data_IF_729819216214
#
_entry.id   IF_729819216214
#
_cell.length_a   1.000
_cell.length_b   1.000
_cell.length_c   1.000
_cell.angle_alpha   90.00
_cell.angle_beta   90.00
_cell.angle_gamma   90.00
#
_symmetry.space_group_name_H-M   'P 1'
#
loop_
_entity.id
_entity.type
_entity.pdbx_description
1 polymer ?
#
# COMPACT_ATOMS: atom_id res chain seq x y z
N UNK A 1 -4.37 -24.87 -8.35
CA UNK A 1 -5.21 -24.79 -6.89
C UNK A 1 -5.06 -26.52 -6.32
N UNK A 2 -4.89 -26.46 -5.17
CA UNK A 2 -5.02 -27.72 -4.76
C UNK A 2 -6.13 -27.94 -3.34
N UNK A 3 -7.10 -29.08 -3.52
CA UNK A 3 -7.83 -29.69 -2.20
C UNK A 3 -6.95 -30.43 -1.35
N UNK A 4 -8.15 -30.86 -0.25
CA UNK A 4 -7.58 -31.79 0.68
C UNK A 4 -7.02 -32.59 0.05
N UNK A 5 -5.78 -33.62 0.79
CA UNK A 5 -5.60 -34.83 0.09
C UNK A 5 -4.62 -34.85 -1.49
N UNK A 6 -4.89 -33.18 -2.09
CA UNK A 6 -4.56 -33.33 -3.32
C UNK A 6 -2.84 -32.87 -3.02
N UNK A 7 -2.34 -33.05 -4.16
CA UNK A 7 -0.66 -33.03 -4.35
C UNK A 7 0.04 -31.92 -5.51
N UNK A 8 0.58 -31.27 -5.79
CA UNK A 8 1.22 -30.82 -7.25
C UNK A 8 3.05 -31.13 -7.23
N UNK A 9 3.05 -32.31 -8.18
CA UNK A 9 4.35 -32.39 -8.66
C UNK A 9 5.53 -31.50 -9.17
N UNK A 10 6.48 -31.08 -9.13
CA UNK A 10 7.17 -30.27 -9.94
C UNK A 10 8.73 -31.20 -9.78
N UNK A 11 8.82 -31.87 -11.75
CA UNK A 11 10.19 -32.50 -11.78
C UNK A 11 10.79 -32.02 -12.07
N UNK A 12 12.27 -32.41 -12.36
CA UNK A 12 13.43 -32.09 -12.71
C UNK A 12 14.52 -30.30 -12.59
N UNK A 13 13.85 -30.56 -11.04
CA UNK A 13 14.33 -29.57 -10.20
C UNK A 13 16.07 -29.83 -9.73
N UNK A 14 17.18 -29.51 -9.84
CA UNK A 14 18.15 -29.97 -9.59
C UNK A 14 18.67 -30.10 -8.19
N UNK A 15 19.31 -31.10 -7.99
CA UNK A 15 19.79 -30.56 -6.36
C UNK A 15 19.74 -29.57 -6.33
N UNK A 16 20.10 -29.51 -4.78
CA UNK A 16 21.10 -28.37 -4.41
C UNK A 16 20.11 -26.94 -4.30
N UNK A 17 19.15 -26.56 -5.32
CA UNK A 17 18.51 -25.76 -5.44
C UNK A 17 17.20 -25.55 -4.16
N UNK A 18 17.13 -23.88 -3.84
CA UNK A 18 16.44 -23.29 -2.63
C UNK A 18 15.13 -23.04 -3.61
N UNK A 19 14.13 -23.51 -2.45
CA UNK A 19 12.71 -23.30 -2.73
C UNK A 19 12.00 -22.60 -1.94
N UNK A 20 10.92 -21.63 -2.06
CA UNK A 20 10.11 -21.25 -1.89
C UNK A 20 9.18 -21.59 -2.56
N UNK A 21 7.85 -22.08 -0.99
CA UNK A 21 6.24 -21.77 -1.12
C UNK A 21 5.36 -20.77 -0.15
N UNK A 22 4.57 -20.31 -1.18
CA UNK A 22 3.78 -19.59 -0.15
C UNK A 22 2.35 -20.17 -0.08
N UNK A 23 1.16 -20.24 1.05
CA UNK A 23 0.00 -20.55 0.70
C UNK A 23 -1.00 -19.23 1.00
N UNK A 24 -1.58 -19.09 -0.10
CA UNK A 24 -2.47 -17.77 -0.04
C UNK A 24 -3.51 -18.28 1.52
N UNK A 25 -3.62 -17.21 2.15
CA UNK A 25 -4.75 -17.03 3.08
C UNK A 25 -6.32 -17.71 2.41
N UNK A 26 -7.33 -18.29 2.77
CA UNK A 26 -8.66 -18.81 2.31
C UNK A 26 -9.03 -17.75 3.50
N UNK A 27 -10.66 -17.36 3.28
CA UNK A 27 -11.72 -16.69 4.77
C UNK A 27 -11.60 -18.20 5.21
N UNK A 28 -11.76 -18.14 6.57
CA UNK A 28 -12.30 -19.39 7.32
C UNK A 28 -11.31 -20.33 7.72
N UNK A 29 -10.22 -20.38 7.04
CA UNK A 29 -8.89 -21.25 7.36
C UNK A 29 -7.99 -20.76 8.29
N UNK A 30 -7.27 -21.35 9.52
CA UNK A 30 -6.00 -20.62 9.53
C UNK A 30 -5.20 -21.69 9.25
N UNK A 31 -3.79 -21.50 8.76
CA UNK A 31 -2.58 -21.93 8.66
C UNK A 31 -1.36 -21.64 9.71
N UNK A 32 -1.11 -22.89 9.90
CA UNK A 32 0.30 -23.17 10.99
C UNK A 32 1.59 -22.43 10.08
N UNK A 33 1.84 -22.17 8.86
CA UNK A 33 3.11 -21.34 8.31
C UNK A 33 1.97 -21.52 6.98
N UNK A 34 2.26 -20.01 6.58
CA UNK A 34 2.36 -19.56 4.99
C UNK A 34 3.16 -19.95 4.24
N UNK A 35 4.38 -19.99 4.83
CA UNK A 35 5.67 -20.04 3.96
C UNK A 35 6.33 -21.31 4.76
N UNK A 36 6.74 -22.13 3.43
CA UNK A 36 7.61 -23.77 3.59
C UNK A 36 8.78 -23.22 3.03
N UNK A 37 10.06 -22.95 2.77
CA UNK A 37 11.33 -23.13 2.48
C UNK A 37 12.31 -24.27 2.48
N UNK A 38 13.31 -24.54 2.09
CA UNK A 38 13.90 -26.02 1.86
C UNK A 38 14.89 -25.95 0.68
N UNK A 39 15.97 -26.99 0.93
CA UNK A 39 16.71 -27.16 -0.47
C UNK A 39 16.59 -28.37 -1.39
N UNK A 40 16.17 -28.51 -2.09
CA UNK A 40 16.09 -29.79 -3.01
C UNK A 40 16.60 -30.94 -2.87
N UNK A 41 16.84 -31.89 -2.31
CA UNK A 41 17.14 -33.55 -2.23
C UNK A 41 17.84 -34.42 -3.15
N UNK A 42 18.70 -35.19 -2.86
CA UNK A 42 18.36 -36.63 -3.92
C UNK A 42 17.59 -37.48 -3.54
N UNK A 43 16.92 -37.53 -2.38
CA UNK A 43 15.86 -38.34 -1.46
C UNK A 43 14.41 -37.42 -2.06
N UNK A 44 14.54 -36.43 -2.69
CA UNK A 44 13.17 -35.14 -2.59
C UNK A 44 12.98 -34.49 -1.73
N UNK A 45 11.65 -33.88 -1.55
CA UNK A 45 11.31 -32.22 -0.62
C UNK A 45 10.13 -32.85 -0.60
N UNK A 46 9.29 -32.29 0.44
CA UNK A 46 7.54 -32.44 0.58
C UNK A 46 7.32 -31.23 1.52
N UNK A 47 6.99 -30.25 0.59
CA UNK A 47 6.07 -28.78 1.66
C UNK A 47 4.90 -29.26 2.31
N UNK A 48 4.26 -29.20 3.48
CA UNK A 48 3.30 -29.73 3.61
C UNK A 48 2.41 -28.35 4.66
N UNK A 49 1.48 -28.46 3.97
CA UNK A 49 0.57 -27.72 4.35
C UNK A 49 -0.53 -28.02 5.05
N UNK A 50 -0.90 -27.50 6.11
CA UNK A 50 -2.24 -27.85 7.22
C UNK A 50 -3.03 -26.71 6.99
N UNK A 51 -4.20 -26.52 7.12
CA UNK A 51 -5.14 -25.59 7.17
C UNK A 51 -6.32 -26.55 8.21
N UNK A 52 -6.84 -25.18 9.29
CA UNK A 52 -7.39 -25.53 10.14
C UNK A 52 -8.83 -24.61 9.96
N UNK A 53 -10.00 -25.14 9.83
CA UNK A 53 -11.21 -24.65 9.15
C UNK A 53 -11.88 -23.81 10.83
N UNK A 54 -11.67 -22.37 10.98
CA UNK A 54 -12.41 -21.98 12.18
C UNK A 54 -13.44 -20.51 11.11
N UNK A 55 -14.49 -20.76 10.78
CA UNK A 55 -15.19 -20.26 10.44
C UNK A 55 -16.18 -18.59 11.66
N UNK A 56 -16.24 -18.94 12.07
CA UNK A 56 -16.49 -18.34 13.74
C UNK A 56 -15.48 -16.91 14.54
N UNK A 57 -14.31 -17.03 13.78
CA UNK A 57 -13.30 -16.09 14.05
C UNK A 57 -13.62 -15.47 13.77
N UNK A 58 -13.20 -14.12 14.66
CA UNK A 58 -13.70 -12.63 14.50
C UNK A 58 -12.09 -12.07 14.25
N UNK A 59 -12.14 -10.98 13.04
CA UNK A 59 -10.60 -10.25 12.92
C UNK A 59 -10.40 -8.98 13.18
N UNK A 60 -9.69 -8.23 13.27
CA UNK A 60 -9.98 -6.97 13.67
C UNK A 60 -9.12 -5.78 12.33
N UNK A 61 -9.69 -5.32 11.74
CA UNK A 61 -8.90 -4.14 10.73
C UNK A 61 -8.70 -2.75 11.45
N UNK A 62 -7.32 -2.30 11.24
CA UNK A 62 -6.76 -0.94 11.80
C UNK A 62 -6.44 -0.52 10.51
N UNK A 63 -6.82 0.77 10.55
CA UNK A 63 -6.65 1.90 9.59
C UNK A 63 -5.35 3.23 10.10
N UNK A 64 -4.03 2.99 9.20
CA UNK A 64 -3.25 4.13 9.76
C UNK A 64 -2.78 5.25 9.05
N UNK A 65 -2.94 6.53 9.62
CA UNK A 65 -2.86 7.89 8.37
C UNK A 65 -1.02 7.96 9.46
N UNK A 66 -0.53 8.14 7.94
CA UNK A 66 0.88 9.04 8.15
C UNK A 66 1.14 9.98 6.83
N UNK A 67 1.68 11.18 6.75
CA UNK A 67 2.41 11.94 6.50
C UNK A 67 3.43 12.24 6.26
N UNK A 68 4.27 12.69 5.19
CA UNK A 68 5.92 12.39 4.86
C UNK A 68 5.81 13.64 4.13
N UNK A 69 7.25 14.17 3.87
CA UNK A 69 7.38 15.50 3.46
C UNK A 69 7.60 16.65 4.15
N UNK A 70 8.19 17.90 3.63
CA UNK A 70 8.61 18.99 4.34
C UNK A 70 7.77 20.45 4.12
N UNK A 71 7.14 20.81 4.96
CA UNK A 71 5.66 21.69 4.85
C UNK A 71 4.43 21.12 5.42
N UNK A 72 4.72 19.65 5.19
CA UNK A 72 3.46 19.07 5.63
C UNK A 72 2.79 19.76 6.90
N UNK A 73 1.50 19.88 6.80
CA UNK A 73 0.58 19.74 7.83
C UNK A 73 -0.19 18.96 8.77
N UNK A 74 0.68 18.92 9.97
CA UNK A 74 0.67 17.44 10.69
C UNK A 74 -1.15 17.18 11.66
N UNK A 75 -2.18 18.54 11.21
CA UNK A 75 -3.25 18.97 11.60
C UNK A 75 -4.25 18.17 10.47
N UNK A 76 -3.61 18.64 9.63
CA UNK A 76 -4.89 17.83 8.66
C UNK A 76 -5.50 16.79 8.90
N UNK A 77 -7.28 17.12 8.61
CA UNK A 77 -7.58 16.03 8.60
C UNK A 77 -8.17 15.26 6.83
N UNK A 78 -7.53 13.76 7.02
CA UNK A 78 -8.39 13.39 5.71
C UNK A 78 -9.14 12.06 5.72
N UNK A 79 -10.12 12.54 5.23
CA UNK A 79 -11.07 11.34 5.12
C UNK A 79 -10.96 10.27 4.43
N UNK A 80 -11.97 9.08 4.86
CA UNK A 80 -11.95 8.13 4.56
C UNK A 80 -13.22 7.87 4.10
N UNK A 81 -13.24 6.25 3.81
CA UNK A 81 -14.81 5.79 3.81
C UNK A 81 -14.38 4.13 3.74
N UNK A 82 -14.43 3.96 4.65
CA UNK A 82 -15.15 2.03 5.00
C UNK A 82 -16.09 1.63 4.35
N UNK A 83 -16.40 0.66 3.39
CA UNK A 83 -17.37 -0.26 2.89
C UNK A 83 -16.74 -1.76 3.51
N UNK A 84 -17.39 -1.99 4.52
CA UNK A 84 -17.32 -3.09 5.24
C UNK A 84 -18.74 -4.26 5.50
N UNK A 85 -18.67 -5.85 5.09
CA UNK A 85 -19.91 -6.15 4.94
C UNK A 85 -21.20 -5.14 4.15
N UNK A 86 -20.79 -4.73 3.25
CA UNK A 86 -21.81 -3.62 2.39
C UNK A 86 -22.03 -2.44 2.89
N UNK A 87 -21.88 -2.42 4.10
CA UNK A 87 -21.98 -1.00 4.79
C UNK A 87 -20.89 -0.11 5.12
N UNK A 88 -21.85 1.41 4.21
CA UNK A 88 -20.63 2.68 4.02
C UNK A 88 -20.33 3.17 5.61
N UNK A 89 -19.30 3.70 6.02
CA UNK A 89 -18.80 4.27 6.94
C UNK A 89 -17.61 5.65 6.89
N UNK A 90 -17.84 6.51 6.97
CA UNK A 90 -16.96 7.63 6.67
C UNK A 90 -16.44 7.99 7.93
N UNK A 91 -15.14 8.43 8.07
CA UNK A 91 -14.40 8.86 9.40
C UNK A 91 -13.06 9.61 8.93
N UNK A 92 -12.68 10.26 10.17
CA UNK A 92 -11.37 11.07 9.53
C UNK A 92 -10.15 10.43 10.59
N UNK A 93 -8.94 10.48 9.88
CA UNK A 93 -7.77 10.35 10.22
C UNK A 93 -6.56 11.66 10.05
N UNK A 94 -6.16 12.42 11.13
CA UNK A 94 -5.37 13.30 10.96
C UNK A 94 -3.72 12.38 11.16
N UNK A 95 -2.37 12.66 10.71
CA UNK A 95 -1.24 12.03 10.09
C UNK A 95 -0.97 11.48 12.50
N UNK A 96 -0.28 10.07 11.76
CA UNK A 96 -0.45 9.37 12.98
C UNK A 96 -1.69 8.98 13.70
N UNK A 97 -2.23 9.26 13.88
CA UNK A 97 -3.91 8.61 13.78
C UNK A 97 -3.74 6.94 13.34
N UNK A 98 -5.24 6.30 13.71
CA UNK A 98 -5.52 4.91 12.98
C UNK A 98 -7.26 5.29 13.66
N UNK A 99 -7.73 4.34 13.13
CA UNK A 99 -8.85 4.13 13.39
C UNK A 99 -9.10 2.34 13.44
N UNK A 100 -9.50 1.78 14.36
CA UNK A 100 -10.10 0.13 14.74
C UNK A 100 -11.08 -0.16 14.48
N UNK A 101 -11.69 -1.06 13.59
CA UNK A 101 -12.52 -1.89 13.28
C UNK A 101 -12.44 -3.19 13.59
N UNK A 102 -13.03 -3.85 15.39
CA UNK A 102 -12.98 -4.76 15.76
C UNK A 102 -13.73 -5.85 15.48
N UNK A 103 -14.08 -7.03 15.62
CA UNK A 103 -14.65 -8.16 15.86
C UNK A 103 -15.42 -8.19 14.24
N UNK A 104 -14.88 -7.93 13.50
CA UNK A 104 -15.00 -8.50 12.29
C UNK A 104 -14.99 -9.77 11.86
N UNK A 105 -16.57 -10.25 11.58
CA UNK A 105 -16.39 -12.13 11.07
C UNK A 105 -15.46 -12.33 9.79
N UNK A 106 -14.82 -13.42 10.23
CA UNK A 106 -13.95 -13.87 8.82
C UNK A 106 -14.70 -14.01 7.74
N UNK A 107 -14.13 -13.55 6.43
CA UNK A 107 -14.73 -13.79 5.13
C UNK A 107 -15.33 -12.95 4.59
N UNK A 108 -15.98 -11.54 5.98
CA UNK A 108 -16.10 -10.41 4.88
C UNK A 108 -15.26 -9.83 4.38
N UNK A 109 -16.42 -9.05 3.03
CA UNK A 109 -15.02 -7.95 2.22
C UNK A 109 -14.72 -6.64 2.46
N UNK A 110 -13.80 -5.81 2.63
CA UNK A 110 -13.88 -4.53 3.05
C UNK A 110 -12.93 -4.03 2.08
N UNK A 111 -13.50 -2.58 1.83
CA UNK A 111 -12.84 -1.49 0.84
C UNK A 111 -12.84 -0.36 1.48
N UNK A 112 -11.57 0.06 1.91
CA UNK A 112 -10.91 1.39 2.51
C UNK A 112 -10.88 2.79 1.55
N UNK A 113 -10.98 3.08 1.34
CA UNK A 113 -10.38 4.95 0.25
C UNK A 113 -10.24 5.38 1.05
N UNK A 114 -9.30 6.07 0.99
CA UNK A 114 -8.80 7.92 1.11
C UNK A 114 -9.36 8.51 0.07
N UNK A 115 -9.78 10.03 0.30
CA UNK A 115 -10.40 10.95 -0.36
C UNK A 115 -9.06 11.45 -1.01
N UNK A 116 -9.39 12.50 -2.11
CA UNK A 116 -8.46 13.14 -3.21
C UNK A 116 -7.71 14.54 -2.59
N UNK A 117 -6.50 14.28 -2.49
CA UNK A 117 -5.68 14.99 -2.01
C UNK A 117 -5.02 16.00 -2.86
N UNK A 118 -4.88 15.64 -3.74
CA UNK A 118 -3.32 16.01 -4.48
C UNK A 118 -3.54 17.13 -5.26
N UNK A 119 -4.84 18.11 -5.40
CA UNK A 119 -4.92 19.28 -5.33
C UNK A 119 -4.32 20.44 -4.41
N UNK A 120 -4.06 20.03 -2.97
CA UNK A 120 -3.94 20.32 -2.24
C UNK A 120 -1.94 19.85 -1.59
N UNK A 121 -1.44 19.10 -2.62
CA UNK A 121 -0.10 19.08 -2.67
C UNK A 121 0.13 17.56 -2.37
N UNK A 122 -0.82 16.70 -1.22
CA UNK A 122 -0.62 15.67 -1.07
C UNK A 122 -0.79 14.77 -1.59
N UNK A 123 0.17 13.89 -2.17
CA UNK A 123 0.20 12.50 -3.27
C UNK A 123 0.14 11.14 -2.53
N UNK A 124 -1.19 10.54 -2.52
CA UNK A 124 -1.04 9.23 -1.43
C UNK A 124 -0.51 7.69 -2.18
N UNK A 125 0.39 7.19 -1.53
CA UNK A 125 0.93 5.68 -1.95
C UNK A 125 -0.01 4.78 -2.65
N UNK A 126 -1.00 4.58 -1.78
CA UNK A 126 -2.29 3.97 -1.58
C UNK A 126 -3.50 4.71 -1.87
N UNK A 127 -4.17 4.69 -2.79
CA UNK A 127 -5.76 5.61 -2.20
C UNK A 127 -6.96 5.08 -1.61
N UNK A 128 -6.65 3.33 -2.41
CA UNK A 128 -7.85 2.65 -1.96
C UNK A 128 -7.29 0.81 -1.62
N UNK A 129 -7.62 0.15 -0.42
CA UNK A 129 -7.58 -1.04 -0.21
C UNK A 129 -8.73 -1.89 0.00
N UNK A 130 -8.94 -2.89 -0.78
CA UNK A 130 -9.65 -3.93 -1.00
C UNK A 130 -8.80 -5.23 -0.48
N UNK A 131 -9.89 -6.27 0.50
CA UNK A 131 -9.82 -7.32 1.00
C UNK A 131 -10.66 -7.79 1.37
N UNK A 132 -10.13 -8.97 2.25
CA UNK A 132 -11.05 -10.02 2.73
C UNK A 132 -10.76 -10.17 4.17
N UNK A 133 -11.54 -10.26 5.30
CA UNK A 133 -10.80 -10.45 6.54
C UNK A 133 -10.57 -12.26 6.80
N UNK A 134 -9.39 -12.07 6.56
CA UNK A 134 -8.88 -13.84 6.62
C UNK A 134 -8.26 -14.93 7.87
N UNK A 135 -8.37 -14.22 9.20
CA UNK A 135 -8.26 -14.91 10.43
C UNK A 135 -8.38 -13.90 11.62
N UNK A 136 -8.18 -14.27 12.83
CA UNK A 136 -8.11 -13.49 14.08
C UNK A 136 -7.09 -12.39 14.15
N UNK A 137 -6.26 -12.52 13.56
CA UNK A 137 -4.90 -11.62 13.52
C UNK A 137 -5.18 -9.81 13.24
N UNK A 138 -4.80 -8.84 13.56
CA UNK A 138 -4.59 -7.72 13.39
C UNK A 138 -4.32 -7.22 11.80
N UNK A 139 -5.28 -6.67 11.03
CA UNK A 139 -4.94 -6.77 9.73
C UNK A 139 -4.50 -5.31 9.85
N UNK A 140 -3.46 -4.88 9.24
CA UNK A 140 -3.11 -3.48 9.08
C UNK A 140 -2.91 -2.60 7.48
N UNK A 141 -3.65 -1.54 7.64
CA UNK A 141 -3.95 -0.66 6.43
C UNK A 141 -3.11 0.95 6.40
N UNK A 142 -1.76 0.92 5.53
CA UNK A 142 -1.27 2.08 6.13
C UNK A 142 -1.77 2.88 4.81
N UNK A 143 -2.06 3.98 5.33
CA UNK A 143 -2.19 5.15 4.48
C UNK A 143 -1.04 6.25 4.30
N UNK A 144 -0.44 5.92 3.76
CA UNK A 144 0.79 7.30 3.85
C UNK A 144 0.61 8.06 2.66
N UNK A 145 0.49 9.44 2.79
CA UNK A 145 0.50 10.58 1.99
C UNK A 145 1.96 11.32 2.15
N UNK A 146 2.62 11.89 0.89
CA UNK A 146 3.61 12.43 0.82
C UNK A 146 3.12 13.80 -0.03
N UNK A 147 3.56 14.60 0.82
CA UNK A 147 3.26 16.03 0.69
C UNK A 147 4.47 16.57 0.21
N UNK A 148 4.01 17.07 -1.19
CA UNK A 148 4.80 17.95 -2.30
C UNK A 148 4.14 19.03 -2.22
N UNK A 149 5.08 20.38 -2.04
CA UNK A 149 4.97 21.42 -2.00
C UNK A 149 5.09 22.00 -3.58
N UNK A 150 3.89 23.03 -4.64
CA UNK A 150 4.36 23.03 -5.48
C UNK A 150 5.28 23.95 -6.22
N UNK A 151 5.99 23.26 -6.74
CA UNK A 151 7.31 24.37 -7.29
C UNK A 151 6.63 25.76 -8.31
N UNK A 152 6.95 26.58 -7.48
CA UNK A 152 6.52 27.89 -7.98
C UNK A 152 7.01 28.30 -9.18
N UNK A 153 6.55 28.64 -10.34
CA UNK A 153 7.72 28.51 -11.64
C UNK A 153 8.29 30.18 -10.75
N UNK A 154 9.55 29.82 -11.45
CA UNK A 154 10.93 30.73 -11.50
C UNK A 154 10.55 31.63 -12.54
N UNK A 155 10.89 33.04 -12.45
CA UNK A 155 11.06 34.36 -13.37
C UNK A 155 12.21 34.42 -14.06
N UNK A 156 12.88 34.27 -15.47
CA UNK A 156 13.89 34.57 -15.78
C UNK A 156 13.62 36.30 -16.61
N UNK A 157 14.33 37.03 -16.12
CA UNK A 157 14.21 38.76 -16.42
C UNK A 157 15.90 38.81 -17.14
N UNK A 158 15.64 38.90 -18.73
CA UNK A 158 16.42 39.34 -19.72
C UNK A 158 16.85 40.84 -19.74
N UNK A 159 17.95 41.60 -18.95
CA UNK A 159 18.44 42.60 -19.18
C UNK A 159 19.56 43.25 -20.39
N UNK A 160 19.74 43.66 -21.45
CA UNK A 160 20.34 44.03 -21.87
C UNK A 160 20.39 46.04 -22.29
N UNK A 161 22.23 45.72 -21.93
CA UNK A 161 23.00 47.04 -22.01
C UNK A 161 23.95 47.27 -22.75
N UNK A 162 24.09 48.53 -23.25
CA UNK A 162 24.70 49.10 -24.38
C UNK A 162 25.80 50.03 -23.74
N UNK A 163 27.04 50.11 -23.91
CA UNK A 163 28.00 51.15 -23.73
C UNK A 163 28.98 51.07 -24.36
N UNK A 164 29.20 52.83 -24.12
CA UNK A 164 31.09 52.90 -25.42
C UNK A 164 30.16 54.33 -26.01
N UNK A 165 31.14 54.74 -26.80
CA UNK A 165 30.61 56.00 -27.49
C UNK A 165 30.04 56.34 -28.56
N UNK A 166 28.69 56.75 -28.51
CA UNK A 166 27.91 57.26 -28.96
C UNK A 166 26.98 55.86 -29.11
N UNK A 167 26.26 55.32 -28.25
CA UNK A 167 25.64 54.11 -28.37
C UNK A 167 24.46 54.30 -29.10
N UNK A 168 23.94 53.41 -29.61
CA UNK A 168 22.65 53.50 -30.46
C UNK A 168 21.71 52.81 -29.09
N UNK A 169 21.09 53.42 -28.47
CA UNK A 169 19.97 52.76 -27.61
C UNK A 169 18.74 52.28 -28.23
N UNK A 170 18.44 51.81 -29.98
CA UNK A 170 17.43 51.48 -30.39
C UNK A 170 17.75 50.49 -30.93
N UNK A 171 19.37 49.95 -31.27
CA UNK A 171 19.29 48.95 -31.50
C UNK A 171 18.91 47.56 -30.99
N UNK A 172 18.17 46.54 -32.47
CA UNK A 172 17.91 45.59 -32.04
C UNK A 172 19.21 44.31 -31.51
N UNK A 173 18.78 43.67 -30.18
CA UNK A 173 19.41 42.26 -30.69
C UNK A 173 18.45 40.73 -30.33
N UNK A 174 18.98 40.47 -30.84
CA UNK A 174 18.31 38.81 -30.33
C UNK A 174 19.12 37.80 -29.88
N UNK A 175 18.63 37.13 -28.68
CA UNK A 175 18.49 36.44 -27.99
C UNK A 175 18.11 34.83 -27.72
#
# INVERSE_FOLDING_TARGET
MLKHGQSAIFEQIPVGVLYTVIEQPVPGYTVAGTRHTGTITKEGCTALFTNTYAPSQMGNLTVTKEVLGDGADLQKEFTFTAVINGRSEPFVLKPGESKTFPALPVGIEYTITEGDYTAEGYIAAVKTYTGTITGGEELLLPFVNVYQAEAEPGSLTVQKEVVGDNPDPDKEFSF
#
